data_IF_976911332841
#
_entry.id   IF_976911332841
#
_cell.length_a   1.000
_cell.length_b   1.000
_cell.length_c   1.000
_cell.angle_alpha   90.00
_cell.angle_beta   90.00
_cell.angle_gamma   90.00
#
_symmetry.space_group_name_H-M   'P 1'
#
loop_
_entity.id
_entity.type
_entity.pdbx_description
1 polymer ?
#
# COMPACT_ATOMS: atom_id res chain seq x y z
N UNK A 1 10.76 24.52 5.21
CA UNK A 1 10.02 23.72 5.38
C UNK A 1 10.46 22.40 6.56
N UNK A 2 9.71 22.73 7.46
CA UNK A 2 10.53 21.88 8.89
C UNK A 2 9.58 20.73 8.61
N UNK A 3 10.29 19.52 8.48
CA UNK A 3 9.94 17.82 8.07
C UNK A 3 10.34 17.20 9.86
N UNK A 4 9.02 17.18 10.47
CA UNK A 4 9.60 16.67 11.67
C UNK A 4 8.58 15.09 11.94
N UNK A 5 9.35 14.16 12.22
CA UNK A 5 9.43 12.69 13.02
C UNK A 5 8.74 12.51 14.26
N UNK A 6 7.35 12.28 13.96
CA UNK A 6 6.51 11.84 15.38
C UNK A 6 6.92 10.75 15.50
N UNK A 7 6.76 9.63 16.87
CA UNK A 7 6.64 8.87 17.14
C UNK A 7 5.71 7.69 16.81
N UNK A 8 4.72 7.87 15.79
CA UNK A 8 3.52 7.57 15.14
C UNK A 8 4.44 7.56 14.02
N UNK A 9 5.14 8.00 13.50
CA UNK A 9 6.12 7.39 11.94
C UNK A 9 6.88 6.14 12.05
N UNK A 10 7.42 5.91 13.21
CA UNK A 10 8.26 4.64 13.67
C UNK A 10 7.16 3.58 13.25
N UNK A 11 5.81 3.50 13.66
CA UNK A 11 4.59 2.40 13.07
C UNK A 11 4.84 2.37 11.68
N UNK A 12 4.93 2.81 10.47
CA UNK A 12 5.46 2.82 9.68
C UNK A 12 6.53 1.42 9.01
N UNK A 13 7.71 1.40 9.92
CA UNK A 13 8.76 0.52 10.09
C UNK A 13 8.24 -0.77 10.92
N UNK A 14 7.79 -0.48 12.05
CA UNK A 14 7.51 -1.54 13.43
C UNK A 14 5.95 -2.17 13.15
N UNK A 15 5.06 -0.84 12.47
CA UNK A 15 3.70 -1.93 12.54
C UNK A 15 3.12 -2.50 11.39
N UNK A 16 1.80 -2.59 11.46
CA UNK A 16 1.25 -4.10 10.54
C UNK A 16 1.56 -2.90 8.72
N UNK A 17 0.78 -3.91 7.89
CA UNK A 17 1.10 -3.76 6.57
C UNK A 17 0.02 -2.38 6.81
N UNK A 18 -1.05 -2.31 7.16
CA UNK A 18 -2.06 -1.17 7.19
C UNK A 18 -1.86 0.06 7.01
N UNK A 19 -0.91 0.59 8.01
CA UNK A 19 0.01 1.31 8.00
C UNK A 19 0.68 2.01 6.74
N UNK A 20 1.80 1.43 6.18
CA UNK A 20 2.21 1.34 4.95
C UNK A 20 1.71 1.17 3.78
N UNK A 21 0.33 1.19 3.54
CA UNK A 21 -0.28 1.29 2.85
C UNK A 21 -1.34 2.52 2.82
N UNK A 22 -1.56 2.72 3.99
CA UNK A 22 -1.88 4.49 4.21
C UNK A 22 -0.92 5.56 3.51
N UNK A 23 0.12 4.86 4.10
CA UNK A 23 1.51 6.32 3.62
C UNK A 23 1.07 6.20 2.30
N UNK A 24 1.09 4.78 1.39
CA UNK A 24 1.01 5.54 -0.13
C UNK A 24 -0.68 5.80 -0.57
N UNK A 25 -1.43 5.79 0.20
CA UNK A 25 -2.91 6.04 0.07
C UNK A 25 -3.05 7.68 0.11
N UNK A 26 -2.29 8.08 0.96
CA UNK A 26 -2.15 9.29 1.29
C UNK A 26 -1.60 10.16 0.61
N UNK A 27 -0.24 9.51 -0.19
CA UNK A 27 0.39 10.39 -0.89
C UNK A 27 -0.56 10.65 -2.37
N UNK A 28 -0.74 9.87 -3.06
CA UNK A 28 -1.71 9.46 -4.51
C UNK A 28 -2.84 10.09 -3.70
N UNK A 29 -3.64 10.22 -2.77
CA UNK A 29 -5.10 10.68 -2.72
C UNK A 29 -5.05 12.04 -2.67
N UNK A 30 -3.49 12.50 -2.46
CA UNK A 30 -3.82 14.06 -2.73
C UNK A 30 -3.51 14.63 -4.05
N UNK A 31 -2.92 13.87 -4.76
CA UNK A 31 -3.01 14.44 -6.47
C UNK A 31 -3.69 13.69 -7.37
N UNK A 32 -4.36 12.62 -7.03
CA UNK A 32 -5.12 11.83 -7.89
C UNK A 32 -6.67 11.38 -7.29
N UNK A 33 -7.50 12.20 -7.50
CA UNK A 33 -9.09 12.16 -7.50
C UNK A 33 -9.72 10.90 -8.28
N UNK A 34 -9.21 10.17 -9.53
CA UNK A 34 -9.66 9.17 -9.71
C UNK A 34 -9.02 8.19 -8.91
N UNK A 35 -8.16 8.20 -8.29
CA UNK A 35 -7.21 7.11 -7.16
C UNK A 35 -8.16 7.22 -6.22
N UNK A 36 -8.19 8.07 -5.29
CA UNK A 36 -9.26 8.45 -4.35
C UNK A 36 -10.74 7.50 -4.63
N UNK A 37 -11.43 7.90 -5.44
CA UNK A 37 -12.65 7.45 -5.79
C UNK A 37 -12.08 5.95 -6.09
N UNK A 38 -11.31 5.12 -7.04
CA UNK A 38 -11.44 4.16 -6.94
C UNK A 38 -10.92 3.52 -5.37
N UNK A 39 -10.67 3.85 -4.47
CA UNK A 39 -10.15 3.17 -3.39
C UNK A 39 -11.43 3.36 -2.39
N UNK A 40 -12.02 4.43 -2.28
CA UNK A 40 -13.57 4.06 -1.59
C UNK A 40 -14.54 3.46 -2.33
N UNK A 41 -14.89 3.23 -3.92
CA UNK A 41 -15.22 2.41 -4.11
C UNK A 41 -15.13 0.69 -4.07
N UNK A 42 -13.67 0.68 -4.21
CA UNK A 42 -12.99 -0.64 -3.46
C UNK A 42 -13.36 -1.38 -1.92
N UNK A 43 -12.97 0.07 -1.45
CA UNK A 43 -13.65 -0.28 0.39
C UNK A 43 -15.01 -0.55 0.56
N UNK A 44 -15.74 0.33 -0.38
CA UNK A 44 -17.53 -0.16 0.22
C UNK A 44 -17.79 -1.15 -0.54
N UNK A 45 -17.38 -2.37 -1.63
CA UNK A 45 -17.55 -3.17 -2.49
C UNK A 45 -16.92 -4.19 -1.28
N UNK A 46 -16.12 -4.25 -0.93
CA UNK A 46 -15.29 -5.02 0.09
C UNK A 46 -15.83 -5.14 1.37
N UNK A 47 -16.39 -3.93 1.96
CA UNK A 47 -17.60 -4.23 3.23
C UNK A 47 -18.64 -5.24 2.37
N UNK A 48 -19.48 -5.24 1.97
CA UNK A 48 -20.50 -5.59 1.32
C UNK A 48 -20.26 -6.88 0.87
N UNK A 49 -19.18 -7.54 0.37
CA UNK A 49 -18.69 -9.05 0.11
C UNK A 49 -18.51 -9.44 1.49
N UNK A 50 -17.93 -8.54 2.25
CA UNK A 50 -17.65 -8.93 3.82
C UNK A 50 -18.84 -9.42 4.61
N UNK A 51 -20.00 -8.79 4.08
CA UNK A 51 -21.32 -8.95 4.96
C UNK A 51 -22.04 -9.96 4.65
N UNK A 52 -21.98 -10.26 2.81
CA UNK A 52 -22.82 -11.45 2.56
C UNK A 52 -21.81 -12.67 2.88
N UNK A 53 -20.03 -12.38 3.13
CA UNK A 53 -19.36 -13.87 3.70
C UNK A 53 -20.11 -14.21 5.36
N UNK A 54 -19.95 -13.32 6.10
CA UNK A 54 -20.64 -13.23 7.36
C UNK A 54 -22.21 -14.02 7.42
N UNK A 55 -23.05 -13.11 6.62
CA UNK A 55 -24.48 -13.72 6.24
C UNK A 55 -24.66 -15.40 5.80
N UNK A 56 -23.35 -15.77 5.60
CA UNK A 56 -23.18 -16.99 5.07
C UNK A 56 -23.82 -17.02 3.59
N UNK A 57 -23.79 -16.20 3.27
CA UNK A 57 -24.98 -16.03 1.90
C UNK A 57 -24.31 -17.12 0.98
N UNK A 58 -25.30 -17.37 -0.20
CA UNK A 58 -24.71 -18.32 -1.11
C UNK A 58 -25.14 -18.21 -2.66
N UNK A 59 -25.58 -17.48 -2.49
CA UNK A 59 -26.22 -16.67 -4.29
C UNK A 59 -24.80 -16.21 -4.87
N UNK A 60 -24.27 -16.81 -5.86
CA UNK A 60 -23.27 -16.38 -6.57
C UNK A 60 -23.28 -15.14 -7.24
N UNK A 61 -24.46 -14.67 -8.07
CA UNK A 61 -24.36 -13.96 -8.64
C UNK A 61 -24.70 -12.18 -7.73
N UNK A 62 -24.59 -12.13 -6.62
CA UNK A 62 -24.44 -11.38 -5.89
C UNK A 62 -22.42 -11.22 -5.56
N UNK A 63 -22.21 -12.42 -5.38
CA UNK A 63 -20.44 -12.19 -5.08
C UNK A 63 -20.32 -11.59 -6.93
N UNK A 64 -20.57 -12.58 -7.68
CA UNK A 64 -20.15 -11.76 -8.79
C UNK A 64 -19.86 -10.23 -8.94
N UNK A 65 -20.90 -9.64 -9.04
CA UNK A 65 -21.14 -8.49 -9.25
C UNK A 65 -20.05 -7.31 -8.45
N UNK A 66 -20.08 -7.96 -6.89
CA UNK A 66 -19.08 -7.82 -6.19
C UNK A 66 -17.52 -7.83 -6.49
N UNK A 67 -17.24 -8.68 -7.00
CA UNK A 67 -15.97 -9.00 -7.80
C UNK A 67 -15.59 -8.48 -9.07
N UNK A 68 -16.48 -8.47 -9.46
CA UNK A 68 -16.07 -7.38 -11.23
C UNK A 68 -15.94 -5.87 -10.00
N UNK A 69 -16.82 -5.58 -9.35
CA UNK A 69 -16.27 -3.82 -8.92
C UNK A 69 -14.85 -4.09 -8.01
N UNK A 70 -14.59 -4.97 -7.07
CA UNK A 70 -13.23 -5.47 -6.40
C UNK A 70 -11.95 -5.05 -7.46
N UNK A 71 -12.36 -6.49 -8.48
CA UNK A 71 -11.68 -6.10 -9.35
C UNK A 71 -10.96 -4.73 -11.02
N UNK A 72 -12.05 -4.33 -10.78
CA UNK A 72 -11.91 -2.93 -11.95
C UNK A 72 -11.08 -2.11 -10.94
N UNK A 73 -11.75 -1.37 -9.81
CA UNK A 73 -11.14 -0.70 -8.61
C UNK A 73 -9.67 -0.96 -7.79
N UNK A 74 -9.65 -2.48 -7.46
CA UNK A 74 -8.98 -2.96 -6.65
C UNK A 74 -7.26 -2.64 -8.24
N UNK A 75 -7.45 -2.99 -9.23
CA UNK A 75 -6.53 -2.67 -10.32
C UNK A 75 -6.25 -1.58 -10.67
N UNK A 76 -7.33 -0.33 -10.41
CA UNK A 76 -6.59 1.00 -10.46
C UNK A 76 -5.50 1.29 -9.62
N UNK A 77 -5.89 1.36 -8.19
CA UNK A 77 -5.42 1.02 -6.95
C UNK A 77 -3.97 0.73 -7.05
N UNK A 78 -4.03 -0.87 -7.48
CA UNK A 78 -2.98 -1.36 -7.89
C UNK A 78 -1.36 -0.81 -8.46
N UNK A 79 -1.98 -0.15 -9.76
CA UNK A 79 -1.25 -0.08 -10.48
C UNK A 79 -0.81 1.15 -10.35
N UNK A 80 -1.71 2.52 -9.85
CA UNK A 80 -0.97 3.26 -8.91
C UNK A 80 -0.16 3.62 -7.98
N UNK A 81 -0.41 2.60 -7.14
CA UNK A 81 0.70 2.43 -5.84
C UNK A 81 2.10 2.22 -6.30
N UNK A 82 2.27 1.17 -7.57
CA UNK A 82 3.63 0.26 -8.39
C UNK A 82 3.70 1.77 -8.76
N UNK A 83 2.92 2.57 -9.32
CA UNK A 83 3.85 3.80 -10.21
C UNK A 83 4.63 4.64 -9.36
N UNK A 84 3.70 5.00 -7.89
CA UNK A 84 4.35 5.69 -7.17
C UNK A 84 5.58 5.14 -6.04
N UNK A 85 5.92 3.73 -5.91
CA UNK A 85 6.88 3.50 -5.99
C UNK A 85 7.96 3.68 -6.23
N UNK A 86 7.58 2.81 -7.68
CA UNK A 86 8.53 3.40 -8.42
C UNK A 86 9.51 4.46 -9.06
N UNK A 87 8.78 5.80 -8.93
CA UNK A 87 9.55 6.48 -8.68
C UNK A 87 9.52 7.14 -7.68
N UNK A 88 9.21 6.68 -6.47
CA UNK A 88 9.38 7.73 -5.12
C UNK A 88 10.94 7.01 -4.91
N UNK A 89 11.10 5.43 -5.25
CA UNK A 89 13.11 4.73 -5.03
C UNK A 89 13.48 6.02 -4.97
N UNK A 90 14.23 6.09 -5.84
CA UNK A 90 15.22 7.39 -6.69
C UNK A 90 15.45 8.18 -5.49
N UNK A 91 14.21 9.26 -5.41
CA UNK A 91 14.53 10.07 -4.41
C UNK A 91 14.84 10.14 -2.82
N UNK A 92 13.75 9.03 -2.56
CA UNK A 92 14.48 8.55 -1.22
C UNK A 92 16.06 8.39 -1.06
N UNK A 93 16.79 7.43 -1.95
CA UNK A 93 18.03 6.94 -1.90
C UNK A 93 18.46 7.86 -1.55
N UNK A 94 18.16 9.21 -2.94
CA UNK A 94 18.85 10.31 -2.76
C UNK A 94 19.07 11.19 -1.57
N UNK A 95 17.68 11.10 -0.81
CA UNK A 95 17.88 11.76 0.35
C UNK A 95 18.58 11.32 1.75
N UNK A 96 18.15 9.76 1.27
CA UNK A 96 18.70 8.63 2.53
C UNK A 96 20.80 8.93 2.89
N UNK A 97 21.31 8.47 1.29
CA UNK A 97 22.48 8.79 0.95
C UNK A 97 23.38 10.16 1.52
N UNK A 98 22.15 11.75 1.43
CA UNK A 98 22.86 12.78 1.65
C UNK A 98 22.86 12.96 2.76
N UNK A 99 21.74 12.27 3.85
CA UNK A 99 21.96 12.65 5.50
C UNK A 99 22.81 11.27 6.00
N UNK A 100 22.93 10.05 5.69
CA UNK A 100 23.66 9.13 6.14
C UNK A 100 25.14 9.38 6.22
N UNK A 101 25.38 10.15 4.62
CA UNK A 101 27.13 10.15 4.05
C UNK A 101 27.28 8.73 3.88
N UNK A 102 26.48 7.24 3.70
CA UNK A 102 27.25 6.40 3.86
C UNK A 102 26.89 5.50 1.92
N UNK A 103 26.69 4.43 1.96
CA UNK A 103 27.12 3.53 0.81
C UNK A 103 25.41 2.64 0.96
N UNK A 104 24.90 3.09 1.91
CA UNK A 104 24.03 2.01 2.58
C UNK A 104 23.03 2.18 1.55
N UNK A 105 22.02 1.11 0.91
CA UNK A 105 21.16 2.05 -0.14
C UNK A 105 19.39 1.44 0.58
N UNK A 106 18.49 2.39 0.29
CA UNK A 106 17.09 1.64 0.32
C UNK A 106 16.51 2.00 -0.11
N UNK A 107 15.64 0.78 0.08
CA UNK A 107 14.63 0.35 -0.46
C UNK A 107 13.03 0.17 -0.43
N UNK A 108 12.12 0.53 -1.49
CA UNK A 108 10.66 -0.23 -1.39
C UNK A 108 10.54 -1.22 -2.53
N UNK A 109 9.99 -1.51 -1.91
CA UNK A 109 9.17 -3.13 -2.45
C UNK A 109 7.58 -2.81 -2.34
N UNK A 110 6.61 -2.94 -3.41
CA UNK A 110 5.23 -2.75 -3.18
C UNK A 110 4.77 -4.70 -3.97
N UNK A 111 4.21 -5.51 -2.89
CA UNK A 111 3.55 -6.96 -3.03
C UNK A 111 2.60 -6.91 -3.12
N UNK A 112 1.29 -8.17 -4.36
CA UNK A 112 0.20 -7.84 -4.23
C UNK A 112 -0.40 -8.91 -5.29
N UNK A 113 -1.29 -9.61 -4.54
CA UNK A 113 -1.65 -11.06 -5.18
C UNK A 113 -1.98 -10.52 -6.70
N UNK A 114 -2.29 -9.05 -7.17
CA UNK A 114 -2.94 -8.57 -8.52
C UNK A 114 -1.65 -9.09 -9.86
N UNK A 115 -0.39 -9.39 -9.26
CA UNK A 115 0.57 -9.35 -9.73
C UNK A 115 0.42 -11.07 -10.94
N UNK A 116 -0.50 -11.89 -9.99
CA UNK A 116 -0.77 -13.33 -10.51
C UNK A 116 -2.06 -13.19 -11.35
N UNK A 117 -2.38 -12.11 -11.75
CA UNK A 117 -3.93 -12.08 -12.31
C UNK A 117 -5.19 -11.50 -12.01
N UNK A 118 -6.07 -12.01 -12.73
CA UNK A 118 -7.39 -11.20 -12.22
C UNK A 118 -7.86 -11.26 -10.98
N UNK A 119 -8.83 -10.14 -10.05
CA UNK A 119 -8.82 -10.23 -8.76
C UNK A 119 -9.97 -10.75 -8.96
N UNK A 120 -10.91 -10.93 -9.86
CA UNK A 120 -12.41 -11.21 -9.97
C UNK A 120 -12.18 -12.64 -9.94
N UNK A 121 -11.12 -13.61 -10.57
CA UNK A 121 -11.12 -14.84 -10.38
C UNK A 121 -10.33 -15.47 -9.60
N UNK A 122 -9.44 -14.38 -8.72
CA UNK A 122 -8.83 -15.18 -7.47
C UNK A 122 -10.19 -15.27 -6.58
N UNK A 123 -10.89 -14.13 -6.57
CA UNK A 123 -12.21 -13.89 -5.60
C UNK A 123 -13.26 -14.83 -5.33
N UNK A 124 -13.50 -15.19 -6.75
CA UNK A 124 -14.33 -16.24 -7.14
C UNK A 124 -13.94 -17.81 -6.82
N UNK A 125 -12.35 -18.19 -7.24
CA UNK A 125 -12.01 -19.34 -6.51
C UNK A 125 -11.78 -19.60 -4.87
N UNK A 126 -11.97 -18.61 -4.20
CA UNK A 126 -11.66 -18.10 -2.54
C UNK A 126 -13.00 -18.04 -2.38
N UNK A 127 -13.97 -18.02 -2.89
CA UNK A 127 -15.59 -17.63 -1.99
C UNK A 127 -15.87 -18.88 -0.46
N UNK A 128 -15.80 -19.96 -0.64
CA UNK A 128 -15.82 -21.21 0.21
C UNK A 128 -15.15 -20.64 1.19
N UNK A 129 -13.65 -20.51 1.24
CA UNK A 129 -12.43 -20.83 2.05
C UNK A 129 -13.17 -19.00 2.73
N UNK A 130 -13.59 -17.94 2.30
CA UNK A 130 -13.73 -16.99 2.73
C UNK A 130 -14.76 -16.66 3.34
N UNK A 131 -16.05 -17.84 2.93
CA UNK A 131 -17.18 -17.97 3.56
C UNK A 131 -16.84 -18.77 5.26
N UNK A 132 -16.07 -19.53 5.41
CA UNK A 132 -15.81 -20.24 6.55
C UNK A 132 -14.48 -18.93 7.28
N UNK A 133 -13.79 -18.32 6.87
CA UNK A 133 -13.15 -17.07 7.56
C UNK A 133 -14.44 -16.17 7.78
N UNK A 134 -14.95 -15.61 7.23
CA UNK A 134 -15.93 -14.72 7.49
C UNK A 134 -15.58 -13.41 6.59
N UNK A 135 -14.62 -13.46 5.98
CA UNK A 135 -14.09 -11.96 5.49
C UNK A 135 -12.90 -12.67 3.68
N UNK A 136 -13.26 -11.42 3.52
CA UNK A 136 -12.07 -11.27 1.74
C UNK A 136 -10.71 -11.73 2.11
N UNK A 137 -10.55 -12.67 1.60
CA UNK A 137 -8.98 -12.85 2.31
C UNK A 137 -7.80 -12.64 1.16
N UNK A 138 -8.25 -12.13 0.01
CA UNK A 138 -7.42 -12.29 -1.52
C UNK A 138 -7.92 -10.47 -1.61
N UNK A 139 -6.67 -9.71 -2.33
CA UNK A 139 -7.08 -7.67 -2.88
C UNK A 139 -5.97 -7.40 -2.22
N UNK A 140 -6.26 -5.92 -3.34
CA UNK A 140 -5.60 -5.05 -2.03
C UNK A 140 -5.20 -4.38 -1.01
N UNK A 141 -6.26 -4.70 -0.31
CA UNK A 141 -6.52 -4.50 1.17
C UNK A 141 -5.73 -5.38 1.86
N UNK A 142 -5.00 -6.49 1.22
CA UNK A 142 -3.89 -7.58 1.72
C UNK A 142 -2.52 -7.18 1.31
N UNK A 143 -2.13 -6.13 0.32
CA UNK A 143 -0.86 -5.69 -0.31
C UNK A 143 0.11 -5.14 0.76
N UNK A 144 1.44 -5.46 0.87
CA UNK A 144 2.39 -4.81 1.43
C UNK A 144 3.19 -4.00 0.90
N UNK A 145 3.62 -3.06 1.51
CA UNK A 145 5.44 -2.69 1.43
C UNK A 145 6.27 -2.56 1.70
N UNK A 146 6.90 -3.76 1.39
CA UNK A 146 8.40 -4.32 1.70
C UNK A 146 9.15 -2.85 2.56
N UNK A 147 10.03 -2.78 3.42
CA UNK A 147 10.88 -0.98 3.43
C UNK A 147 12.11 -2.16 3.95
N UNK A 148 12.99 -1.53 3.14
CA UNK A 148 14.47 -2.60 2.91
C UNK A 148 15.57 -1.75 2.96
N UNK A 149 16.72 -2.19 3.70
CA UNK A 149 17.89 -1.17 3.54
C UNK A 149 19.03 -2.69 3.41
N UNK A 150 19.67 -2.05 2.36
CA UNK A 150 20.49 -3.38 1.66
C UNK A 150 20.20 -4.21 1.52
N UNK A 151 19.22 -4.43 1.01
CA UNK A 151 17.99 -5.63 0.60
C UNK A 151 17.44 -6.49 1.60
N UNK A 152 17.69 -5.81 2.81
CA UNK A 152 16.97 -6.92 4.29
C UNK A 152 16.10 -5.89 4.44
N UNK A 153 14.64 -6.25 5.42
CA UNK A 153 13.90 -5.78 5.67
C UNK A 153 14.59 -5.15 7.12
N UNK A 154 14.08 -3.33 6.85
CA UNK A 154 14.59 -2.76 8.11
C UNK A 154 14.18 -2.89 9.32
N UNK A 155 12.89 -3.15 9.47
CA UNK A 155 12.46 -3.50 11.03
C UNK A 155 13.05 -4.57 11.55
N UNK A 156 14.15 -5.82 10.77
CA UNK A 156 14.87 -6.55 11.03
C UNK A 156 16.15 -6.50 11.34
N UNK A 157 16.40 -5.37 10.63
CA UNK A 157 18.00 -5.27 10.41
C UNK A 157 18.39 -3.48 11.35
N UNK A 158 17.91 -2.88 11.22
CA UNK A 158 17.81 -1.43 11.43
C UNK A 158 17.88 -1.30 12.78
N UNK A 159 19.08 -0.57 13.29
CA UNK A 159 19.54 0.30 14.34
C UNK A 159 18.52 1.07 14.49
N UNK A 160 18.30 1.96 15.78
CA UNK A 160 17.32 2.72 16.18
C UNK A 160 17.96 4.10 15.59
N UNK A 161 19.30 4.53 14.83
CA UNK A 161 19.89 5.84 14.22
C UNK A 161 19.09 5.34 13.03
N UNK A 162 19.45 3.68 12.05
CA UNK A 162 19.65 3.79 11.01
C UNK A 162 17.57 3.87 10.43
N UNK A 163 16.47 3.43 11.96
CA UNK A 163 15.34 3.44 11.52
C UNK A 163 14.87 5.03 11.40
N UNK A 164 15.59 6.13 12.32
CA UNK A 164 15.11 7.33 12.66
C UNK A 164 15.66 8.08 11.09
N UNK A 165 17.04 7.54 10.62
CA UNK A 165 17.73 8.33 9.47
C UNK A 165 16.48 7.87 7.63
N UNK A 166 15.88 6.34 7.69
CA UNK A 166 15.27 6.37 7.23
C UNK A 166 13.82 6.55 7.17
N UNK A 167 13.30 6.92 8.35
CA UNK A 167 11.92 8.18 8.16
C UNK A 167 12.34 9.45 7.83
N UNK A 168 13.14 9.70 8.38
CA UNK A 168 13.52 11.25 7.75
C UNK A 168 13.38 11.19 6.43
N UNK A 169 14.60 10.37 5.83
CA UNK A 169 14.52 10.57 4.65
C UNK A 169 13.38 10.12 3.35
N UNK A 170 12.70 9.87 4.26
CA UNK A 170 11.20 9.18 3.34
C UNK A 170 10.44 9.93 3.93
N UNK A 171 10.16 10.82 5.06
CA UNK A 171 9.86 12.38 5.10
C UNK A 171 10.06 13.46 3.94
N UNK A 172 11.22 13.40 3.85
CA UNK A 172 11.82 14.69 2.87
C UNK A 172 11.35 14.04 1.66
N UNK A 173 11.43 12.81 0.85
CA UNK A 173 11.12 12.15 -0.30
C UNK A 173 10.03 12.32 -0.55
N UNK A 174 8.53 12.29 0.48
CA UNK A 174 7.48 12.56 0.34
C UNK A 174 7.01 13.81 0.42
N UNK A 175 7.59 14.73 0.61
CA UNK A 175 7.65 16.51 0.50
C UNK A 175 7.68 16.91 -0.62
N UNK A 176 9.27 16.59 -1.09
CA UNK A 176 9.46 16.44 -2.78
C UNK A 176 8.95 16.32 -3.70
N UNK A 177 8.10 14.71 -3.68
CA UNK A 177 7.55 14.01 -4.47
C UNK A 177 5.85 14.82 -4.96
N UNK A 178 5.15 15.27 -3.24
CA UNK A 178 4.30 16.35 -3.31
C UNK A 178 4.42 17.62 -4.18
N UNK A 179 5.81 18.29 -3.52
CA UNK A 179 6.04 19.69 -4.33
C UNK A 179 6.01 19.61 -5.44
N UNK A 180 7.23 18.64 -6.09
CA UNK A 180 6.96 18.74 -7.55
C UNK A 180 5.96 18.34 -8.42
N UNK A 181 4.81 17.85 -8.15
CA UNK A 181 3.92 17.83 -8.70
C UNK A 181 2.44 18.42 -8.63
N UNK A 182 2.71 19.15 -7.19
CA UNK A 182 1.84 20.16 -6.99
C UNK A 182 1.50 21.48 -7.94
N UNK A 183 2.76 21.62 -8.88
CA UNK A 183 2.97 22.75 -9.46
C UNK A 183 2.82 22.80 -11.10
N UNK A 184 2.29 21.57 -11.70
CA UNK A 184 1.64 21.12 -12.86
C UNK A 184 0.55 21.43 -13.31
#
# INVERSE_FOLDING_TARGET
>A
PLVMVSPADSELIQGGSEERRRFLDVIISQQDKPYLHALIQYNKALLQRNSLLKDQCIDASLYEVLEMQLDMYGRMVYEKRQMLVNDFIPIFNEYYQTICRSTEQVGLRYISQLEKGSLADMLAANRERDRILGYTSTGIHKDELEMTLNGHLIRRVGSQGQNKTYLIALKLAQYVFLSCRGQA
#
